data_IF_913566743531
#
_entry.id   IF_913566743531
#
_cell.length_a   1.000
_cell.length_b   1.000
_cell.length_c   1.000
_cell.angle_alpha   90.00
_cell.angle_beta   90.00
_cell.angle_gamma   90.00
#
_symmetry.space_group_name_H-M   'P 1'
#
loop_
_entity.id
_entity.type
_entity.pdbx_description
1 polymer ?
#
# COMPACT_ATOMS: atom_id res chain seq x y z
N UNK A 1 3.53 -7.83 -18.50
CA UNK A 1 4.55 -8.07 -17.87
C UNK A 1 5.27 -6.88 -16.86
N UNK A 2 4.88 -7.36 -15.54
CA UNK A 2 5.24 -6.29 -14.65
C UNK A 2 6.75 -6.39 -13.96
N UNK A 3 7.33 -5.24 -13.54
CA UNK A 3 8.80 -5.73 -12.70
C UNK A 3 8.69 -7.19 -11.80
N UNK A 4 7.35 -7.76 -11.20
CA UNK A 4 7.37 -8.42 -9.96
C UNK A 4 7.19 -10.39 -11.05
N UNK A 5 7.15 -10.21 -12.20
CA UNK A 5 7.50 -10.99 -13.40
C UNK A 5 8.45 -11.18 -13.65
N UNK A 6 9.50 -9.78 -13.90
CA UNK A 6 10.90 -10.11 -14.72
C UNK A 6 11.99 -10.79 -13.20
N UNK A 7 11.10 -10.81 -12.51
CA UNK A 7 12.06 -10.84 -10.81
C UNK A 7 11.49 -12.61 -11.15
N UNK A 8 10.68 -12.87 -11.77
CA UNK A 8 9.92 -14.64 -11.20
C UNK A 8 11.05 -15.59 -12.10
N UNK A 9 11.33 -14.98 -13.44
CA UNK A 9 12.41 -15.81 -13.80
C UNK A 9 13.88 -16.09 -13.33
N UNK A 10 14.29 -15.39 -12.25
CA UNK A 10 15.50 -15.85 -11.71
C UNK A 10 16.33 -14.52 -11.33
N UNK A 11 17.20 -14.64 -10.24
CA UNK A 11 17.83 -13.57 -10.02
C UNK A 11 18.91 -13.19 -10.56
N UNK A 12 18.98 -11.77 -11.46
CA UNK A 12 19.89 -11.49 -12.44
C UNK A 12 19.39 -11.54 -13.97
N UNK A 13 18.45 -12.68 -14.15
CA UNK A 13 18.23 -12.73 -15.40
C UNK A 13 17.64 -11.08 -16.38
N UNK A 14 16.58 -10.80 -15.82
CA UNK A 14 16.27 -9.08 -16.07
C UNK A 14 16.55 -8.05 -15.20
N UNK A 15 16.35 -8.49 -13.74
CA UNK A 15 16.05 -7.20 -12.51
C UNK A 15 16.94 -8.16 -12.03
N UNK A 16 17.68 -7.48 -10.81
CA UNK A 16 18.14 -7.88 -9.31
C UNK A 16 17.07 -7.50 -8.29
N UNK A 17 16.40 -5.91 -8.64
CA UNK A 17 15.37 -5.84 -7.59
C UNK A 17 14.55 -5.05 -8.37
N UNK A 18 13.26 -4.49 -7.19
CA UNK A 18 12.28 -3.67 -8.10
C UNK A 18 11.88 -3.17 -6.61
N UNK A 19 11.25 -1.79 -7.11
CA UNK A 19 10.52 -0.39 -6.20
C UNK A 19 9.14 -1.35 -6.09
N UNK A 20 8.28 -0.86 -4.83
CA UNK A 20 6.96 -1.14 -5.04
C UNK A 20 6.08 -1.02 -3.65
N UNK A 21 5.12 -0.69 -3.91
CA UNK A 21 4.25 -0.12 -2.44
C UNK A 21 4.49 -2.02 -1.81
N UNK A 22 4.65 -2.11 -0.34
CA UNK A 22 4.79 -2.86 0.28
C UNK A 22 3.83 -4.32 0.17
N UNK A 23 2.00 -3.86 0.35
CA UNK A 23 0.91 -4.80 0.03
C UNK A 23 1.53 -5.64 -1.15
N UNK A 24 2.22 -4.87 -2.50
CA UNK A 24 1.80 -5.55 -3.48
C UNK A 24 3.03 -6.54 -3.81
N UNK A 25 4.22 -6.49 -2.77
CA UNK A 25 5.71 -7.16 -2.71
C UNK A 25 4.86 -8.25 -1.57
N UNK A 26 4.14 -8.24 -0.67
CA UNK A 26 3.79 -9.56 0.08
C UNK A 26 2.36 -9.88 -0.48
N UNK A 27 1.99 -9.72 -1.46
CA UNK A 27 0.80 -9.83 -2.22
C UNK A 27 1.54 -11.25 -3.09
N UNK A 28 2.23 -10.91 -3.78
CA UNK A 28 3.27 -12.00 -4.54
C UNK A 28 4.17 -12.90 -4.48
N UNK A 29 4.59 -12.26 -2.94
CA UNK A 29 4.97 -13.45 -2.13
C UNK A 29 4.44 -14.52 -1.73
N UNK A 30 3.09 -14.21 -1.32
CA UNK A 30 1.60 -14.90 -0.88
C UNK A 30 1.31 -16.06 -1.85
N UNK A 31 1.33 -15.45 -3.64
CA UNK A 31 1.22 -15.92 -4.48
C UNK A 31 2.38 -17.05 -5.35
N UNK A 32 3.49 -17.20 -4.05
CA UNK A 32 4.79 -18.53 -4.79
C UNK A 32 5.53 -17.30 -5.20
N UNK A 33 5.79 -16.30 -5.63
CA UNK A 33 6.58 -15.58 -6.26
C UNK A 33 8.29 -15.88 -5.20
N UNK A 34 9.50 -16.41 -6.33
CA UNK A 34 10.43 -16.44 -5.87
C UNK A 34 11.29 -15.28 -5.45
N UNK A 35 10.50 -14.52 -4.79
CA UNK A 35 11.32 -13.44 -4.21
C UNK A 35 10.94 -12.57 -2.72
N UNK A 36 11.68 -12.19 -2.43
CA UNK A 36 11.84 -11.52 -1.23
C UNK A 36 11.69 -10.42 -0.88
N UNK A 37 10.71 -9.82 0.13
CA UNK A 37 11.02 -8.08 0.67
C UNK A 37 12.35 -8.12 1.38
N UNK A 38 13.17 -6.70 0.39
CA UNK A 38 14.69 -5.94 1.46
C UNK A 38 14.13 -5.80 2.75
N UNK A 39 15.24 -6.92 3.67
CA UNK A 39 14.95 -6.36 5.04
C UNK A 39 15.14 -4.71 5.38
N UNK A 40 14.72 -4.22 6.78
CA UNK A 40 15.02 -3.01 7.19
C UNK A 40 13.84 -2.12 7.04
N UNK A 41 14.55 -0.51 6.59
CA UNK A 41 13.94 0.40 6.55
C UNK A 41 13.53 1.13 5.30
N UNK A 42 11.86 0.80 5.15
CA UNK A 42 11.63 1.20 3.76
C UNK A 42 11.81 2.50 3.20
N UNK A 43 12.24 2.67 1.69
CA UNK A 43 13.01 3.61 1.02
C UNK A 43 12.34 5.13 1.59
N UNK A 44 11.12 5.18 1.27
CA UNK A 44 10.19 6.19 1.97
C UNK A 44 8.57 5.47 2.33
N UNK A 45 7.99 6.55 2.89
CA UNK A 45 6.75 6.08 3.61
C UNK A 45 5.74 7.08 2.23
N UNK A 46 4.77 6.63 2.05
CA UNK A 46 3.54 6.95 1.07
C UNK A 46 2.20 7.06 2.27
N UNK A 47 2.24 8.71 2.51
CA UNK A 47 1.04 9.36 2.94
C UNK A 47 0.17 9.38 2.00
N UNK A 48 -1.08 8.36 1.90
CA UNK A 48 -1.54 8.56 0.65
C UNK A 48 -3.30 9.04 1.22
N UNK A 49 -3.89 9.97 0.28
CA UNK A 49 -5.15 10.60 0.64
C UNK A 49 -5.79 10.48 -0.57
N UNK A 50 -7.14 10.75 -0.34
CA UNK A 50 -7.87 10.61 -1.74
C UNK A 50 -7.98 11.60 -2.65
N UNK A 51 -7.93 11.22 -3.65
CA UNK A 51 -7.17 12.76 -5.22
C UNK A 51 -8.76 12.33 -5.95
N UNK A 52 -8.98 14.08 -6.04
CA UNK A 52 -10.54 14.49 -6.44
C UNK A 52 -10.62 15.19 -7.39
N UNK A 53 -11.25 16.37 -8.23
CA UNK A 53 -11.75 17.07 -8.91
C UNK A 53 -11.23 18.36 -8.43
N UNK A 54 -10.50 19.34 -9.14
CA UNK A 54 -10.71 20.63 -8.66
C UNK A 54 -11.80 21.54 -8.72
N UNK A 55 -11.63 22.03 -7.43
CA UNK A 55 -12.96 23.21 -7.78
C UNK A 55 -14.41 22.50 -6.66
N UNK A 56 -14.18 21.03 -6.49
CA UNK A 56 -15.41 20.76 -5.69
C UNK A 56 -15.07 20.80 -4.37
N UNK A 57 -15.23 21.67 -3.68
CA UNK A 57 -14.93 22.05 -1.86
C UNK A 57 -15.61 21.10 -1.33
N UNK A 58 -17.09 20.75 -0.92
CA UNK A 58 -18.19 20.39 -0.46
C UNK A 58 -17.82 18.68 -0.71
N UNK A 59 -17.45 18.26 -1.88
CA UNK A 59 -16.91 17.09 -1.68
C UNK A 59 -16.01 16.59 -1.08
N UNK A 60 -15.12 17.44 -1.21
CA UNK A 60 -13.35 17.05 -0.32
C UNK A 60 -13.71 17.11 0.93
N UNK A 61 -15.11 18.21 1.53
CA UNK A 61 -14.87 18.26 2.86
C UNK A 61 -15.57 17.06 3.62
N UNK A 62 -16.76 16.45 2.65
CA UNK A 62 -17.47 15.63 2.62
C UNK A 62 -16.83 14.32 2.93
N UNK A 63 -16.02 13.71 1.89
CA UNK A 63 -14.93 12.66 2.02
C UNK A 63 -13.84 13.09 3.24
N UNK A 64 -13.39 13.91 4.00
CA UNK A 64 -12.11 14.37 4.68
C UNK A 64 -13.27 14.01 6.10
N UNK A 65 -14.27 14.79 6.23
CA UNK A 65 -15.45 14.33 7.30
C UNK A 65 -15.16 12.84 7.50
N UNK A 66 -16.02 12.16 6.26
CA UNK A 66 -16.05 10.78 6.38
C UNK A 66 -14.99 9.82 6.85
N UNK A 67 -13.47 10.28 6.43
CA UNK A 67 -12.39 9.29 6.64
C UNK A 67 -12.15 9.38 8.10
N UNK A 68 -12.48 10.61 8.76
CA UNK A 68 -12.30 11.40 10.45
C UNK A 68 -13.24 10.31 10.44
N UNK A 69 -14.44 10.75 10.63
CA UNK A 69 -15.27 9.39 11.48
C UNK A 69 -15.06 7.98 11.53
N UNK A 70 -14.86 8.00 10.22
CA UNK A 70 -14.14 5.84 9.96
C UNK A 70 -12.82 5.70 10.78
N UNK A 71 -12.20 6.68 10.99
CA UNK A 71 -10.68 6.71 11.68
C UNK A 71 -11.31 6.96 13.69
N UNK A 72 -11.88 7.73 13.65
CA UNK A 72 -12.57 7.58 15.60
C UNK A 72 -13.29 6.59 15.58
N UNK A 73 -14.51 5.95 14.79
CA UNK A 73 -15.62 4.78 15.07
C UNK A 73 -14.23 3.43 15.06
N UNK A 74 -13.19 3.29 14.35
CA UNK A 74 -12.12 2.62 14.13
C UNK A 74 -12.55 1.28 13.26
N UNK A 75 -13.62 2.15 12.34
CA UNK A 75 -14.17 1.44 11.10
C UNK A 75 -12.89 1.26 9.89
N UNK A 76 -11.88 2.39 10.23
CA UNK A 76 -10.72 2.14 9.17
C UNK A 76 -9.66 1.45 9.49
N UNK A 77 -9.53 1.05 10.88
CA UNK A 77 -8.57 0.38 11.53
C UNK A 77 -9.06 -0.93 11.43
N UNK A 78 -10.11 -1.68 10.98
CA UNK A 78 -10.54 -2.61 11.18
C UNK A 78 -10.34 -3.12 9.50
N UNK A 79 -10.76 -2.16 8.26
CA UNK A 79 -10.54 -2.18 7.25
C UNK A 79 -8.85 -2.50 6.89
N UNK A 80 -8.24 -1.74 7.93
CA UNK A 80 -6.63 -2.37 7.81
C UNK A 80 -6.01 -3.33 8.50
N UNK A 81 -6.74 -3.74 9.02
CA UNK A 81 -6.12 -4.97 9.56
C UNK A 81 -7.19 -6.38 8.97
N UNK A 82 -7.85 -5.96 8.20
CA UNK A 82 -8.59 -7.56 7.61
C UNK A 82 -7.59 -7.15 6.64
N UNK A 83 -7.16 -6.33 5.58
CA UNK A 83 -6.25 -6.25 3.96
C UNK A 83 -4.97 -6.43 4.35
N UNK A 84 -4.18 -5.80 5.45
CA UNK A 84 -2.47 -5.73 5.59
C UNK A 84 -2.47 -6.60 7.13
N UNK A 85 -3.14 -7.07 7.69
CA UNK A 85 -2.63 -7.96 8.79
C UNK A 85 -2.09 -7.15 10.06
N UNK A 86 -2.32 -5.41 9.62
CA UNK A 86 -1.70 -4.15 10.99
C UNK A 86 -2.43 -3.07 10.61
N UNK A 87 -2.36 -2.34 11.75
CA UNK A 87 -2.89 -0.84 11.62
C UNK A 87 -2.23 -0.22 11.21
N UNK A 88 -2.28 0.42 9.72
CA UNK A 88 -1.70 1.40 9.26
C UNK A 88 -2.27 3.15 9.58
N UNK A 89 -3.14 2.84 9.71
CA UNK A 89 -3.83 4.47 10.25
C UNK A 89 -3.00 4.94 11.30
N UNK A 90 -2.32 3.99 11.59
CA UNK A 90 -0.99 4.97 12.91
C UNK A 90 0.02 5.26 12.27
N UNK A 91 0.33 5.04 10.93
CA UNK A 91 1.47 5.14 10.75
C UNK A 91 1.66 6.99 9.50
N UNK A 92 0.33 7.19 9.63
CA UNK A 92 -0.32 8.59 8.76
C UNK A 92 -0.89 9.51 9.94
#
# INVERSE_FOLDING_TARGET
>A
MGPLDDLRMGNGTRLDATLSALPTVLGAIKAGYPITAVSGKPAYYEPLAIAVDKGDEAFNAELAKTVTDMKADGTLKQLSQKWYGTDLTLIQ
#
